data_IF_041865320464
#
_entry.id   IF_041865320464
#
_cell.length_a   1.000
_cell.length_b   1.000
_cell.length_c   1.000
_cell.angle_alpha   90.00
_cell.angle_beta   90.00
_cell.angle_gamma   90.00
#
_symmetry.space_group_name_H-M   'P 1'
#
loop_
_entity.id
_entity.type
_entity.pdbx_description
1 polymer ?
#
# COMPACT_ATOMS: atom_id res chain seq x y z
N UNK A 1 -4.89 11.07 1.76
CA UNK A 1 -5.01 9.68 1.55
C UNK A 1 -3.90 8.81 1.56
N UNK A 2 -3.28 8.45 2.07
CA UNK A 2 -1.77 7.65 1.70
C UNK A 2 -2.40 5.55 1.95
N UNK A 3 -1.90 5.23 1.17
CA UNK A 3 -2.57 3.63 0.90
C UNK A 3 -1.27 2.58 0.40
N UNK A 4 -1.36 1.51 0.86
CA UNK A 4 -0.46 0.69 0.55
C UNK A 4 -0.58 0.22 -1.37
N UNK A 5 0.36 0.20 -1.92
CA UNK A 5 -0.22 0.28 -3.32
C UNK A 5 0.03 -1.39 -3.79
N UNK A 6 -1.42 -1.72 -4.42
CA UNK A 6 -1.22 -3.37 -4.30
C UNK A 6 -0.14 -3.26 -5.78
N UNK A 7 -0.09 -2.73 -6.87
CA UNK A 7 0.79 -3.17 -7.92
C UNK A 7 2.42 -2.74 -7.73
N UNK A 8 2.68 -2.42 -6.21
CA UNK A 8 4.02 -2.99 -5.88
C UNK A 8 4.03 -4.43 -5.33
N UNK A 9 3.21 -4.31 -4.31
CA UNK A 9 3.16 -5.53 -3.07
C UNK A 9 2.66 -6.85 -4.12
N UNK A 10 1.96 -7.00 -5.28
CA UNK A 10 1.58 -8.08 -6.37
C UNK A 10 3.11 -8.15 -7.06
N UNK A 11 3.63 -7.45 -7.51
CA UNK A 11 4.46 -7.22 -8.61
C UNK A 11 5.62 -7.67 -7.82
N UNK A 12 6.22 -7.14 -7.06
CA UNK A 12 7.18 -7.85 -5.73
C UNK A 12 6.07 -9.24 -5.65
N UNK A 13 5.93 -9.81 -5.16
CA UNK A 13 5.70 -11.26 -5.09
C UNK A 13 5.84 -11.87 -6.20
N UNK A 14 4.92 -11.26 -7.34
CA UNK A 14 5.89 -12.34 -9.02
C UNK A 14 7.22 -12.03 -9.22
N UNK A 15 7.63 -11.41 -8.76
CA UNK A 15 9.37 -11.15 -8.84
C UNK A 15 10.24 -11.89 -7.79
N UNK A 16 9.44 -11.99 -6.51
CA UNK A 16 9.99 -12.64 -6.09
C UNK A 16 9.60 -14.43 -5.50
N UNK A 17 9.20 -14.78 -6.34
CA UNK A 17 8.32 -15.85 -6.94
C UNK A 17 9.27 -16.59 -8.31
N UNK A 18 9.94 -15.23 -9.18
CA UNK A 18 10.47 -16.12 -9.91
C UNK A 18 12.19 -15.83 -9.57
N UNK A 19 12.65 -14.81 -8.83
CA UNK A 19 14.11 -14.81 -8.41
C UNK A 19 14.16 -14.58 -7.04
N UNK A 20 14.04 -15.51 -6.08
CA UNK A 20 13.34 -15.57 -4.83
C UNK A 20 14.86 -14.83 -3.74
N UNK A 21 16.00 -14.59 -4.63
CA UNK A 21 17.07 -14.28 -3.70
C UNK A 21 17.43 -12.79 -3.97
N UNK A 22 16.85 -12.21 -5.33
CA UNK A 22 17.16 -10.98 -5.83
C UNK A 22 15.60 -9.67 -5.01
N UNK A 23 14.52 -10.38 -4.79
CA UNK A 23 13.54 -9.62 -4.55
C UNK A 23 13.15 -9.96 -2.80
N UNK A 24 12.72 -8.47 -1.97
CA UNK A 24 12.08 -8.56 -0.73
C UNK A 24 11.55 -7.86 -0.54
N UNK A 25 10.43 -8.28 0.23
CA UNK A 25 9.38 -6.99 0.85
C UNK A 25 9.97 -5.92 1.27
N UNK A 26 9.62 -5.12 2.23
CA UNK A 26 9.78 -4.40 3.00
C UNK A 26 8.99 -5.09 4.11
N UNK A 27 10.05 -5.22 5.41
CA UNK A 27 9.69 -5.62 6.50
C UNK A 27 9.87 -7.06 6.50
N UNK A 28 10.51 -8.04 5.35
CA UNK A 28 10.50 -9.16 5.32
C UNK A 28 11.55 -9.54 6.12
N UNK A 29 12.85 -9.40 6.71
CA UNK A 29 13.33 -9.78 7.82
C UNK A 29 12.85 -9.64 9.48
N UNK A 30 12.18 -8.75 9.57
CA UNK A 30 11.29 -8.76 10.81
C UNK A 30 9.88 -10.09 10.67
N UNK A 31 9.35 -9.94 9.60
CA UNK A 31 8.29 -10.84 9.09
C UNK A 31 8.65 -12.09 9.50
N UNK A 32 10.30 -12.71 9.00
CA UNK A 32 10.47 -14.13 9.11
C UNK A 32 11.08 -14.13 10.47
N UNK A 33 11.57 -13.24 11.46
CA UNK A 33 11.85 -13.33 13.00
C UNK A 33 11.01 -13.47 13.48
N UNK A 34 9.67 -13.09 13.82
CA UNK A 34 7.92 -13.04 14.46
C UNK A 34 7.70 -14.57 13.90
N UNK A 35 7.65 -15.17 12.58
CA UNK A 35 6.81 -16.28 12.51
C UNK A 35 7.64 -17.40 12.27
N UNK A 36 7.28 -18.87 12.29
CA UNK A 36 8.18 -20.19 12.54
C UNK A 36 8.00 -20.38 10.94
N UNK A 37 7.24 -19.79 10.05
CA UNK A 37 7.20 -20.57 8.38
C UNK A 37 7.27 -19.44 7.95
N UNK A 38 7.84 -18.84 6.57
CA UNK A 38 7.49 -17.71 5.87
C UNK A 38 7.75 -18.48 4.34
N UNK A 39 6.74 -17.48 3.55
CA UNK A 39 6.89 -17.63 2.27
C UNK A 39 6.11 -16.46 1.60
N UNK A 40 6.60 -16.20 0.25
CA UNK A 40 6.37 -14.92 -0.22
C UNK A 40 4.91 -14.31 -0.07
N UNK A 41 3.87 -15.54 0.18
CA UNK A 41 2.42 -14.75 0.37
C UNK A 41 1.99 -14.40 1.27
N UNK A 42 2.91 -14.36 1.99
CA UNK A 42 2.66 -14.21 4.04
C UNK A 42 2.95 -12.19 3.99
N UNK A 43 3.93 -12.06 3.05
CA UNK A 43 4.06 -10.67 2.93
C UNK A 43 2.87 -9.96 2.45
N UNK A 44 2.49 -10.41 1.32
CA UNK A 44 0.85 -9.80 0.99
C UNK A 44 -0.01 -10.01 1.84
N UNK A 45 -0.19 -11.45 2.87
CA UNK A 45 -1.03 -11.58 3.80
C UNK A 45 -1.11 -10.39 4.64
N UNK A 46 -0.01 -10.00 5.42
CA UNK A 46 0.55 -9.07 6.35
C UNK A 46 0.05 -7.25 6.55
N UNK A 47 0.31 -7.26 4.99
CA UNK A 47 -0.16 -5.66 4.52
C UNK A 47 -1.70 -5.83 4.26
N UNK A 48 -2.44 -6.83 3.33
CA UNK A 48 -3.96 -7.07 2.81
C UNK A 48 -4.79 -7.80 3.67
N UNK A 49 -4.52 -8.38 5.16
CA UNK A 49 -5.70 -9.02 5.83
C UNK A 49 -4.79 -9.55 7.09
N UNK A 50 -4.90 -10.92 6.96
CA UNK A 50 -5.12 -11.89 8.07
C UNK A 50 -3.83 -12.26 9.53
N UNK A 51 -3.02 -11.58 8.84
CA UNK A 51 -1.69 -11.25 9.83
C UNK A 51 -1.35 -10.12 10.67
N UNK A 52 -2.39 -9.59 11.71
CA UNK A 52 -2.42 -8.48 11.71
C UNK A 52 -2.40 -6.76 10.74
N UNK A 53 -2.47 -6.82 10.10
CA UNK A 53 -3.12 -5.48 8.54
C UNK A 53 -4.21 -4.73 8.64
N UNK A 54 -3.79 -3.65 9.02
CA UNK A 54 -5.03 -2.47 9.32
C UNK A 54 -5.50 -2.62 7.73
N UNK A 55 -4.94 -2.62 6.70
CA UNK A 55 -5.82 -3.34 5.46
C UNK A 55 -6.42 -4.52 5.22
N UNK A 56 -8.16 -4.31 5.26
CA UNK A 56 -8.57 -5.28 4.73
C UNK A 56 -9.21 -5.55 3.56
N UNK A 57 -8.65 -4.86 2.50
CA UNK A 57 -9.10 -4.08 1.42
C UNK A 57 -7.89 -3.75 0.58
N UNK A 58 -7.70 -3.81 -0.82
CA UNK A 58 -6.38 -3.61 -1.86
C UNK A 58 -7.46 -2.44 -2.11
N UNK A 59 -6.72 -0.98 -2.23
CA UNK A 59 -7.38 -0.06 -3.18
C UNK A 59 -5.93 0.11 -4.12
N UNK A 60 -6.80 -0.21 -5.84
CA UNK A 60 -6.45 0.47 -6.91
C UNK A 60 -6.58 1.76 -6.59
N UNK A 61 -6.36 2.34 -7.64
CA UNK A 61 -6.92 4.33 -7.80
C UNK A 61 -8.27 4.13 -8.12
N UNK A 62 -8.33 2.93 -8.90
CA UNK A 62 -10.12 3.18 -10.19
C UNK A 62 -11.30 2.77 -8.95
N UNK A 63 -10.76 1.92 -7.53
CA UNK A 63 -11.96 1.42 -6.84
C UNK A 63 -11.99 2.15 -5.96
N UNK A 64 -11.11 3.10 -5.45
CA UNK A 64 -10.94 4.30 -4.61
C UNK A 64 -11.56 5.81 -4.92
N UNK A 65 -11.48 6.24 -6.43
CA UNK A 65 -11.44 7.25 -6.54
C UNK A 65 -13.29 6.74 -6.99
N UNK A 66 -13.80 5.68 -7.63
CA UNK A 66 -15.57 5.73 -7.55
C UNK A 66 -16.39 5.59 -6.06
N UNK A 67 -15.34 4.76 -5.09
CA UNK A 67 -15.70 4.83 -3.49
C UNK A 67 -15.63 6.30 -2.85
N UNK A 68 -14.93 7.28 -3.05
CA UNK A 68 -14.91 8.62 -2.93
C UNK A 68 -16.05 9.46 -3.59
N UNK A 69 -16.15 9.53 -5.02
CA UNK A 69 -17.75 9.71 -5.58
C UNK A 69 -18.55 9.72 -5.45
N UNK A 70 -18.69 8.20 -4.92
CA UNK A 70 -20.17 7.37 -4.21
C UNK A 70 -19.93 8.94 -2.89
N UNK A 71 -19.23 8.66 -2.10
CA UNK A 71 -19.15 9.32 -1.04
C UNK A 71 -19.66 10.24 -0.80
N UNK A 72 -19.35 11.44 -1.90
CA UNK A 72 -20.00 13.01 -2.37
C UNK A 72 -18.26 13.69 -2.16
N UNK A 73 -17.62 13.43 -2.35
CA UNK A 73 -16.45 14.23 -2.82
C UNK A 73 -16.62 14.66 -4.69
N UNK A 74 -15.80 15.55 -5.04
CA UNK A 74 -16.08 16.53 -6.28
C UNK A 74 -15.08 16.56 -6.23
N UNK A 75 -13.44 16.70 -6.17
CA UNK A 75 -12.53 16.63 -6.99
C UNK A 75 -11.67 15.41 -6.43
N UNK A 76 -11.47 14.38 -6.63
CA UNK A 76 -10.53 13.48 -6.59
C UNK A 76 -9.22 12.97 -7.68
N UNK A 77 -8.03 13.25 -6.74
CA UNK A 77 -7.14 12.92 -7.86
C UNK A 77 -5.91 12.29 -7.36
N UNK A 78 -5.12 11.54 -8.11
CA UNK A 78 -3.81 10.90 -7.42
C UNK A 78 -2.97 11.80 -7.30
N UNK A 79 -2.55 12.22 -6.61
CA UNK A 79 -0.95 12.61 -5.70
C UNK A 79 0.07 12.38 -6.03
N UNK A 80 1.53 12.95 -5.38
CA UNK A 80 3.20 12.69 -5.36
C UNK A 80 2.96 12.34 -4.02
N UNK A 81 3.92 12.17 -3.24
CA UNK A 81 4.72 12.13 -1.98
C UNK A 81 5.01 13.54 -1.45
N UNK A 82 4.23 13.93 -0.47
CA UNK A 82 4.18 15.27 0.53
C UNK A 82 3.79 16.22 -0.38
N UNK A 83 2.49 16.00 -1.27
CA UNK A 83 1.65 17.00 -2.18
C UNK A 83 0.16 17.13 -2.26
N UNK A 84 0.02 17.77 -2.00
CA UNK A 84 -1.57 18.18 -1.56
C UNK A 84 -2.14 19.32 -0.61
N UNK A 85 -3.53 19.77 -1.19
CA UNK A 85 -3.57 21.37 -0.57
C UNK A 85 -3.61 21.84 0.86
N UNK A 86 -3.95 20.57 1.36
CA UNK A 86 -3.76 20.94 3.07
C UNK A 86 -2.40 19.94 3.76
N UNK A 87 -1.76 20.95 3.80
CA UNK A 87 -0.37 20.39 4.67
C UNK A 87 -0.97 19.63 6.15
N UNK A 88 -1.87 19.88 6.52
CA UNK A 88 -2.14 19.37 7.67
C UNK A 88 -2.20 17.60 7.70
N UNK A 89 -2.54 17.60 6.27
CA UNK A 89 -3.10 16.37 6.03
C UNK A 89 -1.73 15.37 4.97
N UNK A 90 -0.86 15.89 5.09
CA UNK A 90 0.31 15.35 4.57
C UNK A 90 1.11 14.71 5.69
N UNK A 91 0.54 13.42 5.77
CA UNK A 91 1.17 12.45 7.39
C UNK A 91 1.75 11.79 6.30
N UNK A 92 3.05 11.62 5.63
CA UNK A 92 3.37 10.65 4.40
C UNK A 92 4.91 9.90 5.04
N UNK A 93 5.09 9.19 5.31
CA UNK A 93 6.28 8.18 5.37
C UNK A 93 7.55 8.36 4.97
N UNK A 94 8.41 8.95 4.44
CA UNK A 94 9.70 8.91 3.57
C UNK A 94 9.98 7.63 3.27
N UNK A 95 9.93 6.56 4.29
CA UNK A 95 10.42 5.12 3.82
C UNK A 95 9.35 4.07 3.35
N UNK A 96 8.27 4.71 3.07
CA UNK A 96 6.52 4.36 2.70
C UNK A 96 6.46 4.56 1.47
N UNK A 97 7.29 5.67 0.99
CA UNK A 97 6.88 6.36 -0.48
C UNK A 97 6.93 5.20 -1.69
N UNK A 98 7.87 4.61 -1.77
CA UNK A 98 8.21 3.74 -3.05
C UNK A 98 6.88 2.68 -2.57
N UNK A 99 6.42 2.26 -1.21
CA UNK A 99 5.75 1.76 -1.67
C UNK A 99 3.79 1.97 -1.23
N UNK A 100 3.73 3.04 -1.71
CA UNK A 100 2.61 3.59 -1.10
C UNK A 100 1.91 4.53 -2.50
N UNK A 101 0.63 4.70 -2.72
CA UNK A 101 0.42 5.59 -4.12
C UNK A 101 -0.33 6.99 -2.85
N UNK A 102 -1.01 7.76 -3.14
CA UNK A 102 -1.34 8.89 -2.72
C UNK A 102 -3.21 9.89 -3.65
N UNK A 103 -4.04 9.21 -2.70
CA UNK A 103 -5.12 10.10 -3.43
C UNK A 103 -5.37 11.42 -2.52
N UNK A 104 -6.04 12.68 -3.10
CA UNK A 104 -6.20 13.89 -2.22
C UNK A 104 -7.77 13.25 -2.84
N UNK A 105 -9.01 13.95 -2.02
CA UNK A 105 -10.47 14.19 -2.12
C UNK A 105 -10.85 15.42 -1.47
N UNK A 106 -11.59 16.25 -2.22
CA UNK A 106 -12.33 18.08 -1.72
C UNK A 106 -13.50 17.58 -2.24
N UNK A 107 -14.43 17.69 -0.88
CA UNK A 107 -15.74 18.03 -0.96
C UNK A 107 -16.47 19.45 -0.68
#
# INVERSE_FOLDING_TARGET
MVLPDPDFYIGTYMKKRSEPSKYRFPGEDEHKRIFPIYTPIMSLNRIFGACGGTHKCMYDYELLEKALDKAGFDSISQQSFMEGDDAELLIDLKERSHESFYVEAIA
#
